data_IF_468659970151
#
_entry.id   IF_468659970151
#
_cell.length_a   1.000
_cell.length_b   1.000
_cell.length_c   1.000
_cell.angle_alpha   90.00
_cell.angle_beta   90.00
_cell.angle_gamma   90.00
#
_symmetry.space_group_name_H-M   'P 1'
#
loop_
_entity.id
_entity.type
_entity.pdbx_description
1 polymer ?
#
# COMPACT_ATOMS: atom_id res chain seq x y z
N UNK A 1 -37.48 -37.82 28.48
CA UNK A 1 -35.90 -37.40 27.84
C UNK A 1 -35.58 -35.81 27.34
N UNK A 2 -34.96 -35.51 27.86
CA UNK A 2 -34.47 -33.91 27.37
C UNK A 2 -33.46 -33.79 26.65
N UNK A 3 -32.88 -33.67 25.86
CA UNK A 3 -31.67 -33.52 24.86
C UNK A 3 -31.58 -31.89 24.85
N UNK A 4 -30.39 -31.48 25.26
CA UNK A 4 -29.85 -29.95 25.40
C UNK A 4 -28.87 -30.41 24.44
N UNK A 5 -28.63 -29.23 23.31
CA UNK A 5 -27.80 -29.40 22.12
C UNK A 5 -27.07 -27.83 22.79
N UNK A 6 -26.26 -27.88 23.56
CA UNK A 6 -24.80 -27.25 23.60
C UNK A 6 -24.38 -26.82 22.08
N UNK A 7 -24.39 -25.69 21.46
CA UNK A 7 -23.91 -24.92 20.49
C UNK A 7 -22.64 -24.52 20.88
N UNK A 8 -21.63 -24.98 21.08
CA UNK A 8 -20.66 -24.35 21.48
C UNK A 8 -20.03 -23.25 20.44
N UNK A 9 -20.17 -21.96 20.21
CA UNK A 9 -20.01 -20.61 19.52
C UNK A 9 -18.46 -20.64 19.63
N UNK A 10 -17.64 -21.22 19.21
CA UNK A 10 -15.89 -20.67 18.74
C UNK A 10 -15.90 -19.17 18.80
N UNK A 11 -15.73 -18.46 20.10
CA UNK A 11 -15.52 -16.82 19.77
C UNK A 11 -13.87 -16.65 19.69
N UNK A 12 -13.75 -16.70 18.25
CA UNK A 12 -12.20 -16.42 18.21
C UNK A 12 -12.05 -14.23 18.68
N UNK A 13 -11.34 -14.90 20.20
CA UNK A 13 -10.97 -13.64 20.71
C UNK A 13 -10.14 -12.97 20.16
N UNK A 14 -10.79 -11.51 19.75
CA UNK A 14 -9.50 -10.37 19.21
C UNK A 14 -8.76 -10.43 20.51
N UNK A 15 -7.65 -10.45 20.49
CA UNK A 15 -6.43 -9.93 21.10
C UNK A 15 -6.46 -8.59 22.09
N UNK A 16 -7.19 -8.20 23.00
CA UNK A 16 -7.54 -7.24 23.34
C UNK A 16 -6.26 -6.10 23.52
N UNK A 17 -5.57 -5.28 22.75
CA UNK A 17 -4.48 -4.56 22.18
C UNK A 17 -4.46 -3.83 24.16
N UNK A 18 -3.06 -4.02 24.82
CA UNK A 18 -3.39 -3.27 25.52
C UNK A 18 -2.65 -1.85 25.62
N UNK A 19 -3.36 -0.89 27.13
CA UNK A 19 -3.05 0.50 26.60
C UNK A 19 -1.64 0.70 26.51
N UNK A 20 -0.50 0.22 27.45
CA UNK A 20 0.73 0.50 26.97
C UNK A 20 1.36 -0.11 25.19
N UNK A 21 0.72 -1.11 24.69
CA UNK A 21 0.60 -1.41 23.51
C UNK A 21 -0.03 0.14 22.38
N UNK A 22 -1.10 0.58 22.75
CA UNK A 22 -1.65 1.38 21.61
C UNK A 22 -0.95 2.82 22.35
N UNK A 23 -0.45 3.31 23.30
CA UNK A 23 0.69 4.05 23.92
C UNK A 23 1.87 3.94 22.94
N UNK A 24 2.52 2.79 22.75
CA UNK A 24 3.67 2.13 22.31
C UNK A 24 3.28 2.86 20.70
N UNK A 25 2.47 2.47 19.67
CA UNK A 25 2.07 3.24 18.10
C UNK A 25 1.79 3.91 18.56
N UNK A 26 1.25 4.74 19.22
CA UNK A 26 0.57 6.45 19.39
C UNK A 26 2.21 6.69 18.78
N UNK A 27 2.94 6.66 19.64
CA UNK A 27 3.95 7.61 20.25
C UNK A 27 5.29 7.04 18.46
N UNK A 28 4.75 6.09 18.08
CA UNK A 28 5.61 5.56 16.99
C UNK A 28 5.52 6.26 15.75
N UNK A 29 3.70 6.42 15.81
CA UNK A 29 3.11 7.07 14.66
C UNK A 29 3.45 8.96 14.93
N UNK A 30 4.20 9.39 15.87
CA UNK A 30 4.28 10.85 16.08
C UNK A 30 5.14 11.17 15.62
N UNK A 31 6.53 9.82 15.59
CA UNK A 31 7.96 9.81 15.26
C UNK A 31 8.06 9.88 13.64
N UNK A 32 7.12 9.00 13.34
CA UNK A 32 6.64 8.92 11.26
C UNK A 32 6.37 9.59 11.40
N UNK A 33 5.41 10.87 11.54
CA UNK A 33 5.06 11.84 11.17
C UNK A 33 6.15 13.22 11.04
N UNK A 34 6.79 13.17 12.33
CA UNK A 34 7.90 13.96 12.35
C UNK A 34 9.11 13.38 11.22
N UNK A 35 9.22 12.44 10.95
CA UNK A 35 10.44 12.04 10.32
C UNK A 35 10.02 12.10 8.65
N UNK A 36 8.78 11.69 8.13
CA UNK A 36 7.81 12.17 7.07
C UNK A 36 8.26 13.88 6.46
N UNK A 37 7.81 14.30 7.28
CA UNK A 37 7.81 15.94 7.37
C UNK A 37 9.22 16.61 6.96
N UNK A 38 10.31 16.07 7.86
CA UNK A 38 11.60 16.58 7.32
C UNK A 38 12.01 15.84 6.52
N UNK A 39 12.26 14.67 6.02
CA UNK A 39 12.85 14.07 5.00
C UNK A 39 12.31 14.66 4.02
N UNK A 40 10.66 14.78 3.55
CA UNK A 40 10.06 15.57 2.27
C UNK A 40 10.53 17.06 2.00
N UNK A 41 10.74 17.93 3.84
CA UNK A 41 11.42 19.18 3.28
C UNK A 41 13.06 19.37 2.68
N UNK A 42 13.72 18.45 3.54
CA UNK A 42 15.30 18.74 3.66
C UNK A 42 16.20 17.61 2.45
N UNK A 43 15.54 16.40 2.56
CA UNK A 43 15.78 15.12 2.52
C UNK A 43 16.73 14.32 3.06
N UNK A 44 16.75 12.68 3.11
CA UNK A 44 16.99 11.85 3.92
C UNK A 44 18.42 12.26 4.82
N UNK A 45 19.56 12.88 3.90
CA UNK A 45 20.92 12.89 4.13
C UNK A 45 21.20 14.37 5.42
N UNK A 46 20.44 15.48 5.14
CA UNK A 46 20.12 16.07 5.85
C UNK A 46 19.08 16.55 6.99
N UNK A 47 18.68 15.34 7.37
CA UNK A 47 17.89 15.54 9.10
C UNK A 47 18.52 14.52 9.93
N UNK A 48 18.60 14.81 10.88
CA UNK A 48 19.47 14.33 12.67
C UNK A 48 18.31 13.36 13.08
N UNK A 49 18.72 12.28 13.94
CA UNK A 49 17.71 11.76 14.96
C UNK A 49 17.04 12.87 15.85
N UNK A 50 18.19 14.07 15.94
CA UNK A 50 17.88 14.96 17.22
C UNK A 50 16.89 15.72 16.64
N UNK A 51 16.80 16.31 15.41
CA UNK A 51 15.85 17.08 14.84
C UNK A 51 14.66 15.75 14.90
N UNK A 52 14.55 15.14 14.63
CA UNK A 52 13.20 14.05 14.36
C UNK A 52 12.36 14.18 15.74
N UNK A 53 13.54 13.59 17.11
CA UNK A 53 12.81 13.78 18.03
C UNK A 53 12.96 15.01 18.75
N UNK A 54 12.70 16.51 18.40
CA UNK A 54 12.61 17.46 18.58
C UNK A 54 11.69 18.08 17.73
N UNK A 55 10.89 17.34 16.29
CA UNK A 55 9.88 17.55 15.90
C UNK A 55 8.96 16.90 16.03
N UNK A 56 8.73 15.58 16.61
CA UNK A 56 8.12 14.61 17.71
C UNK A 56 7.71 15.20 18.91
N UNK A 57 8.25 16.26 19.50
CA UNK A 57 8.09 15.96 21.39
C UNK A 57 8.17 15.22 21.86
N UNK A 58 9.91 14.82 21.42
CA UNK A 58 10.40 13.58 22.46
C UNK A 58 11.77 13.47 22.86
N UNK A 59 11.91 13.26 24.09
CA UNK A 59 13.37 13.03 24.28
C UNK A 59 14.59 12.06 23.42
N UNK A 60 15.35 12.60 22.93
CA UNK A 60 15.71 11.76 22.18
C UNK A 60 16.36 9.86 22.74
N UNK A 61 16.89 10.16 23.66
CA UNK A 61 16.53 8.89 24.48
C UNK A 61 15.33 7.78 23.95
N UNK A 62 13.96 8.99 23.97
CA UNK A 62 12.95 7.77 23.78
C UNK A 62 13.03 6.99 22.16
N UNK A 63 13.46 8.25 21.41
CA UNK A 63 13.37 8.01 19.84
C UNK A 63 14.35 6.43 19.59
N UNK A 64 15.66 6.67 20.29
CA UNK A 64 16.69 5.48 19.79
C UNK A 64 16.37 3.83 21.12
N UNK A 65 15.04 4.34 21.93
CA UNK A 65 14.16 2.69 21.98
C UNK A 65 13.30 2.21 20.95
N UNK A 66 12.76 3.08 20.08
CA UNK A 66 11.96 2.61 19.28
C UNK A 66 13.00 2.13 17.86
N UNK A 67 14.47 3.31 17.60
CA UNK A 67 14.85 2.87 16.38
C UNK A 67 16.16 3.33 16.45
N UNK A 68 17.00 1.79 16.67
CA UNK A 68 18.33 1.91 16.37
C UNK A 68 19.43 3.21 15.83
N UNK A 69 18.81 3.80 14.62
CA UNK A 69 19.53 4.77 13.65
C UNK A 69 18.37 5.39 12.89
N UNK A 70 19.30 6.15 12.08
CA UNK A 70 17.72 6.99 11.08
C UNK A 70 17.67 6.27 10.18
N UNK A 71 17.99 5.29 9.45
CA UNK A 71 17.62 3.97 8.68
C UNK A 71 16.68 3.26 8.72
N UNK A 72 17.06 2.77 10.40
CA UNK A 72 15.89 1.95 10.78
C UNK A 72 14.52 2.79 10.93
N UNK A 73 14.52 4.05 11.44
CA UNK A 73 13.43 4.70 11.45
C UNK A 73 12.84 4.47 10.15
N UNK A 74 13.94 5.31 9.21
CA UNK A 74 12.72 5.52 7.89
C UNK A 74 12.70 4.53 6.97
N UNK A 75 13.05 2.96 7.34
CA UNK A 75 12.87 1.88 6.28
C UNK A 75 11.41 1.49 7.52
N UNK A 76 11.28 1.39 8.89
CA UNK A 76 10.12 1.05 9.87
C UNK A 76 8.80 2.07 9.11
N UNK A 77 9.52 3.47 8.73
CA UNK A 77 8.29 3.82 8.62
C UNK A 77 7.54 3.77 7.52
N UNK A 78 8.70 3.55 6.36
CA UNK A 78 8.01 2.56 5.00
C UNK A 78 7.09 1.70 4.67
N UNK A 79 7.81 0.61 5.56
CA UNK A 79 7.22 -0.32 5.91
C UNK A 79 6.18 -0.31 6.61
N UNK A 80 5.89 0.60 7.31
CA UNK A 80 4.77 0.65 7.90
C UNK A 80 3.32 1.69 6.89
N UNK A 81 3.77 2.02 6.08
CA UNK A 81 2.77 2.14 5.43
C UNK A 81 2.76 1.57 3.85
N UNK A 82 3.76 0.70 3.76
CA UNK A 82 3.76 -0.24 2.83
C UNK A 82 2.09 -1.28 3.16
N UNK A 83 2.50 -1.63 4.47
CA UNK A 83 1.47 -2.41 5.46
C UNK A 83 -0.01 -2.42 5.19
N UNK A 84 -0.08 -0.45 5.67
CA UNK A 84 -1.21 -0.30 5.04
C UNK A 84 -1.78 -0.15 3.64
N UNK A 85 -0.99 -0.02 3.23
CA UNK A 85 -1.45 0.50 1.74
C UNK A 85 -2.19 -1.60 0.85
N UNK A 86 -1.02 -2.40 1.72
CA UNK A 86 -1.35 -3.78 1.32
C UNK A 86 -2.65 -4.39 2.06
N UNK A 87 -3.06 -3.91 3.30
CA UNK A 87 -4.16 -4.10 3.96
C UNK A 87 -5.50 -3.21 3.09
N UNK A 88 -5.47 -2.56 3.03
CA UNK A 88 -6.52 -1.37 2.04
C UNK A 88 -6.75 -2.61 1.02
N UNK A 89 -5.56 -2.24 0.22
CA UNK A 89 -5.96 -2.90 -1.12
C UNK A 89 -5.99 -4.83 -1.75
N UNK A 90 -5.68 -5.18 -0.10
CA UNK A 90 -6.24 -6.61 -0.09
C UNK A 90 -7.88 -6.75 0.28
N UNK A 91 -8.05 -5.68 1.07
CA UNK A 91 -9.75 -5.88 1.59
C UNK A 91 -10.32 -5.85 0.40
N UNK A 92 -10.35 -5.29 -0.61
CA UNK A 92 -10.90 -4.70 -1.88
C UNK A 92 -10.51 -5.78 -2.51
N UNK A 93 -9.93 -6.02 -2.68
CA UNK A 93 -9.98 -7.61 -3.67
C UNK A 93 -10.28 -8.89 -3.20
N UNK A 94 -10.66 -8.69 -1.58
CA UNK A 94 -11.16 -10.30 -1.05
C UNK A 94 -13.02 -9.74 -0.66
N UNK A 95 -12.63 -8.50 -1.21
CA UNK A 95 -14.48 -8.26 -0.87
C UNK A 95 -15.22 -9.00 -2.23
N UNK A 96 -16.44 -9.28 -1.76
CA UNK A 96 -17.78 -10.15 -2.51
C UNK A 96 -18.18 -9.30 -3.39
N UNK A 97 -17.99 -9.72 -5.00
CA UNK A 97 -18.92 -8.95 -5.79
C UNK A 97 -18.19 -9.69 -7.04
N UNK A 98 -19.24 -9.45 -7.82
CA UNK A 98 -18.24 -9.45 -9.41
C UNK A 98 -16.97 -9.13 -9.62
N UNK A 99 -15.82 -9.69 -10.67
CA UNK A 99 -15.25 -9.77 -10.82
C UNK A 99 -14.84 -7.87 -11.42
N UNK A 100 -15.26 -7.35 -12.56
CA UNK A 100 -15.26 -6.40 -12.45
C UNK A 100 -15.78 -5.39 -11.96
N UNK A 101 -16.39 -5.38 -11.22
CA UNK A 101 -16.65 -4.52 -9.84
C UNK A 101 -15.45 -4.32 -9.14
N UNK A 102 -14.85 -5.36 -8.37
CA UNK A 102 -13.97 -5.46 -8.02
C UNK A 102 -12.64 -4.89 -8.36
N UNK A 103 -12.27 -5.04 -9.66
CA UNK A 103 -11.34 -4.44 -10.39
C UNK A 103 -11.45 -3.16 -10.48
N UNK A 104 -12.50 -2.18 -10.50
CA UNK A 104 -12.69 -1.19 -10.75
C UNK A 104 -12.48 -0.34 -9.29
N UNK A 105 -12.91 -1.24 -8.24
CA UNK A 105 -12.86 -0.31 -6.97
C UNK A 105 -11.09 -0.38 -6.29
N UNK A 106 -10.67 -1.72 -7.08
CA UNK A 106 -9.31 -1.71 -7.02
C UNK A 106 -8.70 -0.59 -7.51
N UNK A 107 -8.40 -0.42 -8.58
CA UNK A 107 -7.82 0.74 -9.57
C UNK A 107 -8.57 2.03 -8.51
N UNK A 108 -9.51 1.99 -8.05
CA UNK A 108 -10.53 3.62 -7.45
C UNK A 108 -9.54 3.60 -6.00
N UNK A 109 -9.28 2.47 -5.17
CA UNK A 109 -8.63 2.74 -3.74
C UNK A 109 -7.04 2.80 -3.95
N UNK A 110 -6.54 2.38 -4.85
CA UNK A 110 -4.93 2.66 -5.58
C UNK A 110 -4.83 4.18 -5.82
N UNK A 111 -6.13 4.88 -6.49
CA UNK A 111 -5.95 6.42 -6.57
C UNK A 111 -6.09 7.41 -5.06
N UNK A 112 -6.95 6.51 -4.44
CA UNK A 112 -7.00 7.35 -3.09
C UNK A 112 -6.05 7.16 -2.15
N UNK A 113 -5.45 6.09 -2.42
CA UNK A 113 -4.11 6.17 -1.38
C UNK A 113 -3.21 6.71 -2.35
N UNK A 114 -3.14 6.47 -3.43
CA UNK A 114 -1.80 7.93 -3.72
C UNK A 114 -1.72 9.27 -3.67
N UNK A 115 -3.41 9.36 -4.12
CA UNK A 115 -3.81 11.18 -3.29
C UNK A 115 -3.15 11.46 -2.21
N UNK A 116 -3.80 10.71 -1.08
CA UNK A 116 -3.58 10.99 0.40
C UNK A 116 -1.99 10.96 0.64
N UNK A 117 -1.04 10.10 -0.12
CA UNK A 117 0.14 9.55 0.75
C UNK A 117 1.50 9.96 -0.52
N UNK A 118 1.21 11.40 -0.98
CA UNK A 118 2.07 11.99 -1.83
C UNK A 118 3.51 12.11 -1.61
N UNK A 119 3.39 12.57 -0.42
CA UNK A 119 5.07 13.00 -0.05
C UNK A 119 5.44 11.84 0.75
N UNK A 120 5.08 10.65 1.36
CA UNK A 120 5.39 9.31 1.69
C UNK A 120 5.84 8.45 0.13
N UNK A 121 5.11 8.81 -1.18
CA UNK A 121 5.47 8.15 -2.57
C UNK A 121 6.77 8.32 -3.08
N UNK A 122 6.57 10.26 -3.38
CA UNK A 122 7.79 10.88 -3.36
C UNK A 122 9.12 10.69 -2.48
N UNK A 123 9.11 10.51 -1.38
CA UNK A 123 10.44 9.76 -0.73
C UNK A 123 10.74 8.52 -0.96
N UNK A 124 9.70 7.55 -1.21
CA UNK A 124 10.45 6.27 -1.52
C UNK A 124 10.49 6.33 -2.82
N UNK A 125 10.43 6.69 -3.77
CA UNK A 125 10.49 7.03 -4.60
C UNK A 125 12.17 7.72 -4.91
N UNK A 126 12.52 9.04 -4.56
CA UNK A 126 13.46 9.48 -4.76
C UNK A 126 14.22 8.62 -4.41
N UNK A 127 14.71 8.01 -3.64
CA UNK A 127 15.91 6.71 -2.92
C UNK A 127 15.98 5.69 -4.28
N UNK A 128 15.26 5.11 -4.88
CA UNK A 128 14.68 4.26 -5.66
C UNK A 128 14.96 4.70 -7.41
N UNK A 129 15.54 5.95 -7.34
CA UNK A 129 16.19 6.64 -8.88
C UNK A 129 17.49 6.24 -9.64
N UNK A 130 18.11 5.66 -8.83
CA UNK A 130 19.26 5.30 -9.28
C UNK A 130 19.37 3.91 -9.81
N UNK A 131 17.73 2.79 -9.18
CA UNK A 131 17.73 1.16 -9.73
C UNK A 131 16.41 0.95 -10.80
N UNK A 132 16.90 1.28 -12.06
CA UNK A 132 16.73 1.06 -13.39
C UNK A 132 14.92 0.69 -12.92
N UNK A 133 14.37 0.82 -13.75
CA UNK A 133 12.17 1.06 -14.44
C UNK A 133 11.87 -0.57 -13.82
N UNK A 134 12.68 -1.28 -13.21
CA UNK A 134 11.95 -2.97 -12.39
C UNK A 134 11.58 -2.40 -11.06
N UNK A 135 10.14 -1.83 -10.48
CA UNK A 135 9.61 -1.66 -9.20
C UNK A 135 10.02 -2.95 -8.02
N UNK A 136 10.16 -3.80 -8.66
CA UNK A 136 10.88 -5.08 -7.95
C UNK A 136 12.32 -4.82 -7.56
N UNK A 137 12.80 -4.28 -8.09
CA UNK A 137 14.15 -4.35 -8.03
C UNK A 137 14.65 -3.34 -7.19
N UNK A 138 14.15 -2.33 -7.00
CA UNK A 138 14.17 -1.25 -5.64
C UNK A 138 13.58 -1.52 -4.21
N UNK A 139 12.57 -2.91 -4.37
CA UNK A 139 11.95 -3.12 -3.32
C UNK A 139 12.53 -3.88 -2.06
N UNK A 140 12.67 -3.76 -0.72
CA UNK A 140 12.92 -4.54 0.68
C UNK A 140 12.31 -5.68 0.20
N UNK A 141 13.15 -6.87 0.54
CA UNK A 141 12.20 -8.15 0.15
C UNK A 141 10.83 -8.12 1.29
N UNK A 142 10.21 -7.15 2.07
CA UNK A 142 9.38 -7.25 2.50
C UNK A 142 8.35 -6.84 1.95
N UNK A 143 8.81 -5.71 1.63
CA UNK A 143 7.82 -4.85 0.41
C UNK A 143 7.61 -5.30 -0.85
N UNK A 144 8.30 -6.26 -1.40
CA UNK A 144 8.56 -7.16 -2.30
C UNK A 144 6.95 -7.82 -1.82
N UNK A 145 7.17 -8.38 -0.71
CA UNK A 145 6.67 -9.72 -0.57
C UNK A 145 4.80 -9.89 -0.55
N UNK A 146 4.50 -8.24 -0.10
CA UNK A 146 3.60 -7.52 -0.25
C UNK A 146 2.77 -7.22 -1.32
N UNK A 147 3.74 -6.73 -2.47
CA UNK A 147 3.34 -6.74 -3.87
C UNK A 147 3.12 -7.88 -4.35
N UNK A 148 3.98 -8.92 -4.29
CA UNK A 148 3.33 -10.41 -4.71
C UNK A 148 2.31 -10.65 -4.51
N UNK A 149 1.43 -10.96 -3.05
CA UNK A 149 0.54 -10.84 -2.05
C UNK A 149 -0.28 -10.08 -2.86
N UNK A 150 -0.72 -8.82 -3.58
CA UNK A 150 -1.62 -8.02 -4.49
C UNK A 150 -1.44 -8.40 -5.78
N UNK A 151 -0.24 -8.98 -6.21
CA UNK A 151 -0.34 -9.70 -7.78
C UNK A 151 -0.89 -11.05 -7.80
N UNK A 152 -0.90 -11.74 -6.72
CA UNK A 152 -1.30 -13.54 -6.53
C UNK A 152 -2.97 -12.94 -6.17
N UNK A 153 -3.85 -12.23 -5.71
CA UNK A 153 -4.71 -11.86 -5.27
C UNK A 153 -5.68 -11.21 -7.09
N UNK A 154 -4.78 -10.57 -7.63
CA UNK A 154 -5.39 -9.84 -9.15
C UNK A 154 -5.18 -11.17 -9.85
N UNK A 155 -4.37 -11.92 -9.69
CA UNK A 155 -4.34 -12.78 -10.87
C UNK A 155 -5.46 -13.80 -10.55
N UNK A 156 -5.74 -13.63 -9.18
CA UNK A 156 -7.18 -14.96 -8.69
C UNK A 156 -8.33 -14.33 -9.35
N UNK A 157 -8.28 -12.97 -9.08
CA UNK A 157 -9.43 -12.20 -10.02
C UNK A 157 -9.76 -12.06 -11.24
N UNK A 158 -8.39 -12.36 -11.44
CA UNK A 158 -8.56 -12.53 -13.75
C UNK A 158 -9.21 -14.00 -13.65
N UNK A 159 -8.44 -14.46 -12.91
CA UNK A 159 -8.93 -16.54 -13.47
C UNK A 159 -10.55 -16.30 -13.12
N UNK A 160 -11.33 -15.90 -11.74
CA UNK A 160 -12.61 -15.78 -11.90
C UNK A 160 -13.60 -15.49 -12.68
N UNK A 161 -12.98 -14.06 -13.36
CA UNK A 161 -13.33 -13.28 -14.45
C UNK A 161 -13.76 -13.71 -15.77
N UNK A 162 -12.25 -14.79 -16.11
CA UNK A 162 -12.41 -15.39 -17.35
C UNK A 162 -13.34 -16.70 -17.25
N UNK A 163 -13.54 -17.32 -16.18
CA UNK A 163 -14.65 -18.30 -15.76
C UNK A 163 -15.71 -17.80 -16.24
N UNK A 164 -16.41 -16.77 -15.66
CA UNK A 164 -17.47 -15.85 -15.47
C UNK A 164 -17.43 -15.34 -17.43
N UNK A 165 -17.00 -15.51 -17.94
CA UNK A 165 -16.93 -14.74 -19.35
C UNK A 165 -16.74 -13.35 -19.33
N UNK A 166 -16.31 -12.90 -18.27
CA UNK A 166 -16.32 -11.17 -18.50
C UNK A 166 -14.68 -10.64 -19.15
N UNK A 167 -13.87 -11.43 -19.17
CA UNK A 167 -12.50 -11.08 -19.23
C UNK A 167 -12.09 -12.09 -20.51
N UNK A 168 -11.58 -11.62 -21.47
CA UNK A 168 -10.75 -12.63 -22.55
C UNK A 168 -9.87 -13.27 -21.91
N UNK A 169 -9.66 -14.72 -22.65
CA UNK A 169 -8.85 -15.36 -22.34
C UNK A 169 -7.38 -15.54 -22.78
N UNK A 170 -6.69 -14.52 -21.43
CA UNK A 170 -5.47 -14.06 -21.45
C UNK A 170 -4.73 -14.84 -20.38
N UNK A 171 -3.35 -14.82 -20.57
CA UNK A 171 -2.91 -15.49 -18.96
C UNK A 171 -3.09 -14.30 -17.85
N UNK A 172 -3.69 -15.14 -16.91
CA UNK A 172 -4.40 -13.90 -16.12
C UNK A 172 -3.24 -13.57 -14.72
N UNK A 173 -2.13 -14.06 -14.64
CA UNK A 173 -0.75 -13.65 -14.58
C UNK A 173 -0.18 -12.08 -15.06
N UNK A 174 -0.07 -12.25 -15.89
CA UNK A 174 0.55 -10.67 -17.07
C UNK A 174 -0.40 -10.24 -16.95
N UNK A 175 -2.35 -10.00 -16.77
CA UNK A 175 -3.33 -9.69 -16.96
C UNK A 175 -2.62 -8.86 -15.65
N UNK A 176 -2.43 -9.52 -14.54
CA UNK A 176 -2.34 -8.75 -13.05
C UNK A 176 -1.34 -7.63 -13.48
N UNK A 177 -0.02 -7.89 -14.07
CA UNK A 177 1.13 -7.06 -14.19
C UNK A 177 0.84 -6.42 -15.33
N UNK A 178 0.38 -5.94 -16.33
CA UNK A 178 0.10 -5.58 -17.30
C UNK A 178 -1.22 -4.11 -16.49
N UNK A 179 -2.15 -4.66 -15.70
CA UNK A 179 -2.99 -3.46 -14.91
C UNK A 179 -1.91 -2.56 -13.42
N UNK A 180 -0.71 -3.81 -13.16
CA UNK A 180 -0.18 -2.81 -12.08
C UNK A 180 1.09 -1.57 -12.98
N UNK A 181 1.65 -2.35 -13.79
CA UNK A 181 2.39 -1.70 -14.80
C UNK A 181 1.50 -0.42 -15.74
N UNK A 182 0.49 -0.51 -16.08
CA UNK A 182 -0.30 0.62 -15.87
C UNK A 182 -0.29 1.75 -14.98
N UNK A 183 -1.28 1.39 -14.15
CA UNK A 183 -1.78 2.25 -12.95
C UNK A 183 -0.34 2.79 -12.17
N UNK A 184 0.82 2.19 -12.28
CA UNK A 184 2.42 2.84 -11.97
C UNK A 184 2.81 3.97 -12.92
N UNK A 185 2.39 3.53 -14.05
CA UNK A 185 3.25 4.46 -15.21
C UNK A 185 2.16 5.76 -14.85
N UNK A 186 1.19 6.11 -14.84
CA UNK A 186 0.42 7.00 -14.22
C UNK A 186 0.29 7.67 -13.19
N UNK A 187 1.16 6.46 -12.21
CA UNK A 187 1.87 6.84 -10.82
C UNK A 187 2.93 8.10 -10.71
N UNK A 188 3.86 7.87 -11.92
CA UNK A 188 5.29 8.53 -12.00
C UNK A 188 5.02 9.53 -13.12
N UNK A 189 3.76 9.68 -13.77
CA UNK A 189 3.66 10.81 -14.46
C UNK A 189 3.35 11.55 -13.59
N UNK A 190 1.96 11.31 -12.80
CA UNK A 190 1.59 12.05 -11.71
C UNK A 190 3.21 13.02 -10.62
N UNK A 191 3.55 12.01 -9.96
CA UNK A 191 4.78 12.27 -9.30
C UNK A 191 5.90 13.49 -9.91
N UNK A 192 6.01 13.47 -11.25
CA UNK A 192 6.74 14.44 -11.89
C UNK A 192 6.24 15.62 -11.89
N UNK A 193 4.69 15.67 -12.07
CA UNK A 193 4.04 16.80 -12.26
C UNK A 193 2.37 16.35 -12.03
N UNK A 194 2.08 17.27 -10.38
CA UNK A 194 1.12 16.80 -10.20
C UNK A 194 -0.25 17.79 -10.91
N UNK A 195 -0.26 18.83 -11.58
CA UNK A 195 -0.96 19.96 -11.73
C UNK A 195 -1.29 19.04 -13.49
N UNK A 196 -0.41 18.92 -14.08
CA UNK A 196 -0.30 18.58 -15.21
C UNK A 196 -0.82 17.26 -15.53
N UNK A 197 -0.77 16.39 -14.75
CA UNK A 197 -1.25 14.26 -14.66
C UNK A 197 -2.08 14.23 -13.26
N UNK A 198 -3.15 14.67 -12.97
CA UNK A 198 -4.07 14.46 -11.78
C UNK A 198 -4.13 13.02 -11.84
N UNK A 199 -3.40 12.37 -10.92
CA UNK A 199 -3.84 10.65 -10.56
C UNK A 199 -5.40 10.53 -10.76
N UNK A 200 -5.88 10.98 -9.76
CA UNK A 200 -7.81 10.85 -9.37
C UNK A 200 -8.53 10.88 -10.58
N UNK A 201 -8.01 12.38 -11.44
CA UNK A 201 -9.01 11.96 -12.59
C UNK A 201 -8.87 11.57 -13.42
N UNK A 202 -7.60 10.57 -13.87
CA UNK A 202 -7.01 9.47 -14.78
C UNK A 202 -8.00 8.30 -14.16
N UNK A 203 -8.14 8.05 -12.91
CA UNK A 203 -8.54 6.67 -12.41
C UNK A 203 -9.66 6.19 -13.50
N UNK A 204 -10.64 7.02 -14.23
CA UNK A 204 -11.22 5.91 -14.83
C UNK A 204 -10.68 6.27 -16.34
N UNK A 205 -10.41 6.69 -17.15
CA UNK A 205 -9.52 6.87 -18.29
C UNK A 205 -8.50 5.37 -17.98
N UNK A 206 -7.35 5.20 -16.77
CA UNK A 206 -6.44 3.86 -16.80
C UNK A 206 -7.51 2.43 -16.74
N UNK A 207 -9.21 2.58 -15.90
CA UNK A 207 -9.64 1.75 -15.83
C UNK A 207 -10.04 1.28 -17.06
N UNK A 208 -10.60 2.07 -18.02
CA UNK A 208 -11.51 1.93 -19.53
C UNK A 208 -10.39 1.47 -20.44
N UNK A 209 -8.94 1.92 -20.37
CA UNK A 209 -7.64 1.46 -21.29
C UNK A 209 -7.78 0.34 -21.00
N UNK A 210 -7.56 -0.11 -19.48
CA UNK A 210 -7.29 -1.70 -19.11
C UNK A 210 -8.22 -1.82 -20.13
N UNK A 211 -9.83 -2.23 -19.82
CA UNK A 211 -11.07 -3.03 -19.76
C UNK A 211 -11.56 -3.29 -21.47
N UNK A 212 -10.83 -2.51 -22.26
CA UNK A 212 -10.99 -2.37 -24.01
C UNK A 212 -10.13 -2.94 -24.02
N UNK A 213 -9.01 -3.64 -23.41
CA UNK A 213 -8.38 -4.65 -23.88
C UNK A 213 -8.74 -5.93 -23.43
N UNK A 214 -9.09 -6.05 -22.39
CA UNK A 214 -9.24 -7.45 -21.73
C UNK A 214 -10.77 -7.69 -21.32
N UNK A 215 -11.15 -6.92 -21.39
CA UNK A 215 -13.07 -7.56 -21.09
C UNK A 215 -13.33 -8.15 -22.76
N UNK A 216 -14.58 -9.35 -22.62
CA UNK A 216 -14.95 -9.40 -23.85
C UNK A 216 -16.16 -8.24 -24.17
N UNK A 217 -16.30 -8.47 -25.41
CA UNK A 217 -17.02 -7.67 -26.38
C UNK A 217 -18.36 -8.48 -25.84
#
# INVERSE_FOLDING_TARGET
GSSRNEQTGVIVGEKRVSRREKEKQRQRTEMFAAALELFSKKGFYNVSMHEIAQRADFAIGTVYKFFKNKEDLYKSMLMSKAQEFHKILKEVLDSKGDPLTVLRNYVAAKGVIFAENLDSLRLYFAETQGASYNLKAGLDQDIQSLYDEVLDKLTSLFKAGIRKKLFRKLDPYYMAVALEGLTNSFLFCWLEDTEAHPYEQNVTLMTDMFLQGVATK
#
